data_IF_935535940363
#
_entry.id   IF_935535940363
#
_cell.length_a   1.000
_cell.length_b   1.000
_cell.length_c   1.000
_cell.angle_alpha   90.00
_cell.angle_beta   90.00
_cell.angle_gamma   90.00
#
_symmetry.space_group_name_H-M   'P 1'
#
loop_
_entity.id
_entity.type
_entity.pdbx_description
1 polymer ?
#
# COMPACT_ATOMS: atom_id res chain seq x y z
N UNK A 1 12.59 -0.37 -41.86
CA UNK A 1 12.35 -0.11 -40.92
C UNK A 1 11.78 -1.00 -39.19
N UNK A 2 12.53 -1.57 -38.50
CA UNK A 2 12.23 -2.77 -37.72
C UNK A 2 13.12 -2.77 -36.67
N UNK A 3 13.98 -1.75 -36.23
CA UNK A 3 14.88 -2.16 -35.10
C UNK A 3 13.98 -1.95 -33.44
N UNK A 4 12.84 -1.56 -33.55
CA UNK A 4 12.24 -1.61 -32.50
C UNK A 4 11.82 -2.55 -31.50
N UNK A 5 11.63 -3.72 -31.36
CA UNK A 5 11.42 -4.63 -30.46
C UNK A 5 12.42 -4.83 -30.02
N UNK A 6 13.54 -5.01 -30.65
CA UNK A 6 14.74 -5.66 -29.84
C UNK A 6 14.71 -5.05 -28.84
N UNK A 7 14.87 -3.15 -28.78
CA UNK A 7 15.32 -2.30 -27.39
C UNK A 7 14.44 -2.81 -26.40
N UNK A 8 12.91 -3.00 -27.04
CA UNK A 8 11.78 -2.94 -26.18
C UNK A 8 12.14 -4.59 -24.98
N UNK A 9 12.18 -5.36 -25.79
CA UNK A 9 12.73 -7.05 -25.49
C UNK A 9 13.76 -6.90 -24.34
N UNK A 10 15.19 -6.13 -24.52
CA UNK A 10 16.39 -6.01 -23.56
C UNK A 10 15.85 -5.40 -22.68
N UNK A 11 15.08 -3.89 -22.95
CA UNK A 11 14.59 -3.48 -21.72
C UNK A 11 13.61 -4.01 -20.81
N UNK A 12 12.62 -4.99 -21.38
CA UNK A 12 11.99 -6.03 -20.46
C UNK A 12 12.66 -6.56 -19.20
N UNK A 13 13.75 -7.75 -20.19
CA UNK A 13 14.48 -8.54 -19.70
C UNK A 13 15.25 -7.39 -18.30
N UNK A 14 15.60 -6.46 -18.45
CA UNK A 14 16.48 -5.74 -17.46
C UNK A 14 15.51 -4.99 -16.46
N UNK A 15 14.34 -5.34 -16.37
CA UNK A 15 13.55 -4.46 -15.73
C UNK A 15 13.08 -5.52 -14.82
N UNK A 16 12.84 -6.98 -16.08
CA UNK A 16 12.27 -8.18 -14.92
C UNK A 16 13.44 -8.52 -14.23
N UNK A 17 14.63 -8.54 -14.25
CA UNK A 17 16.47 -8.70 -13.50
C UNK A 17 15.94 -7.85 -12.56
N UNK A 18 16.02 -6.90 -12.58
CA UNK A 18 16.13 -5.81 -11.51
C UNK A 18 14.75 -5.99 -10.48
N UNK A 19 13.85 -6.66 -11.11
CA UNK A 19 12.44 -6.71 -9.79
C UNK A 19 12.98 -8.37 -9.62
N UNK A 20 13.34 -8.64 -10.04
CA UNK A 20 14.20 -9.99 -9.20
C UNK A 20 14.71 -9.93 -8.23
N UNK A 21 16.15 -8.98 -8.58
CA UNK A 21 16.92 -8.93 -7.12
C UNK A 21 16.41 -7.84 -6.15
N UNK A 22 15.82 -6.67 -6.61
CA UNK A 22 14.85 -5.67 -5.69
C UNK A 22 14.11 -6.68 -4.79
N UNK A 23 13.16 -7.66 -4.84
CA UNK A 23 12.44 -8.64 -4.45
C UNK A 23 12.64 -9.16 -2.72
N UNK A 24 14.01 -9.71 -3.17
CA UNK A 24 14.47 -10.17 -1.51
C UNK A 24 15.22 -9.04 -0.93
N UNK A 25 15.87 -7.97 -1.29
CA UNK A 25 15.72 -6.65 -0.21
C UNK A 25 14.69 -5.83 -0.26
N UNK A 26 13.67 -5.65 -0.59
CA UNK A 26 12.79 -5.08 -0.09
C UNK A 26 11.63 -6.31 0.98
N UNK A 27 11.77 -7.52 0.59
CA UNK A 27 10.81 -8.43 1.75
C UNK A 27 11.88 -8.44 3.00
N UNK A 28 13.04 -8.47 2.90
CA UNK A 28 14.06 -8.17 4.42
C UNK A 28 13.73 -7.17 4.67
N UNK A 29 13.97 -5.46 4.28
CA UNK A 29 13.64 -4.68 4.69
C UNK A 29 12.06 -4.53 5.47
N UNK A 30 10.92 -5.22 4.44
CA UNK A 30 10.17 -5.14 5.24
C UNK A 30 10.00 -6.40 6.63
N UNK A 31 10.48 -6.90 6.70
CA UNK A 31 10.86 -8.09 7.98
C UNK A 31 11.81 -7.55 8.85
N UNK A 32 12.68 -6.30 8.58
CA UNK A 32 13.23 -6.02 9.43
C UNK A 32 12.76 -4.76 10.53
N UNK A 33 11.50 -4.06 9.40
CA UNK A 33 11.24 -2.89 10.01
C UNK A 33 9.92 -3.33 10.68
N UNK A 34 8.96 -3.91 10.18
CA UNK A 34 7.85 -4.22 10.25
C UNK A 34 6.52 -3.54 10.12
N UNK A 35 6.85 -2.60 9.15
CA UNK A 35 6.68 -1.19 8.75
C UNK A 35 7.56 -0.74 7.85
N UNK A 36 7.17 0.06 6.88
CA UNK A 36 7.28 0.65 5.77
C UNK A 36 6.74 1.85 5.19
N UNK A 37 6.60 3.20 5.85
CA UNK A 37 5.86 4.37 5.40
C UNK A 37 6.46 4.90 4.71
N UNK A 38 5.78 5.01 3.77
CA UNK A 38 5.91 6.00 2.08
C UNK A 38 5.26 7.31 2.17
N UNK A 39 5.59 8.28 2.49
CA UNK A 39 5.03 9.61 2.88
C UNK A 39 4.95 10.50 3.86
N UNK A 40 5.38 11.50 3.21
CA UNK A 40 5.62 12.45 5.06
C UNK A 40 4.08 13.28 5.40
N UNK A 41 2.77 12.90 4.95
CA UNK A 41 1.86 13.67 5.07
C UNK A 41 0.26 12.19 5.77
N UNK A 42 0.27 13.10 6.95
CA UNK A 42 -0.61 12.39 7.39
C UNK A 42 -2.23 11.56 6.63
N UNK A 43 -2.41 12.38 5.68
CA UNK A 43 -3.85 12.20 4.79
C UNK A 43 -3.69 11.87 3.48
N UNK A 44 -2.22 10.82 3.33
CA UNK A 44 -1.53 10.93 2.08
C UNK A 44 -0.20 10.33 2.26
N UNK A 45 -0.12 8.87 2.60
CA UNK A 45 0.60 7.91 2.81
C UNK A 45 0.35 6.99 2.53
N UNK A 46 1.57 6.11 1.88
CA UNK A 46 1.40 4.20 1.81
C UNK A 46 2.10 3.97 2.77
N UNK A 47 1.47 2.62 3.25
CA UNK A 47 2.25 2.01 4.81
C UNK A 47 2.46 0.70 3.87
N UNK A 48 3.11 0.02 4.19
CA UNK A 48 3.67 -1.27 4.14
C UNK A 48 3.89 -2.13 5.29
N UNK A 49 2.92 -3.12 6.18
CA UNK A 49 3.24 -3.70 7.38
C UNK A 49 2.84 -5.36 6.75
N UNK A 50 3.63 -5.56 8.36
CA UNK A 50 3.92 -7.30 7.92
C UNK A 50 2.58 -7.44 9.22
N UNK A 51 2.02 -8.29 9.17
CA UNK A 51 0.17 -9.14 9.62
C UNK A 51 1.53 -10.27 10.68
N UNK A 52 1.56 -10.18 12.09
CA UNK A 52 1.74 -11.29 12.30
C UNK A 52 1.20 -12.02 13.74
N UNK A 53 -0.16 -11.76 13.38
CA UNK A 53 -0.92 -12.92 14.13
C UNK A 53 -1.00 -14.03 14.53
N UNK A 54 -1.75 -14.73 15.57
CA UNK A 54 -1.43 -16.34 16.24
C UNK A 54 -2.39 -16.82 14.92
N UNK A 55 -3.22 -16.04 13.92
CA UNK A 55 -3.94 -17.60 13.28
C UNK A 55 -3.87 -16.24 11.79
N UNK A 56 -3.22 -15.18 11.97
CA UNK A 56 -2.76 -14.69 9.91
C UNK A 56 -1.58 -13.79 10.11
N UNK A 57 -1.26 -14.78 9.24
CA UNK A 57 0.09 -14.06 8.57
C UNK A 57 -0.28 -13.55 7.33
N UNK A 58 0.68 -12.27 7.27
CA UNK A 58 0.35 -11.87 5.62
C UNK A 58 1.22 -10.44 5.32
N UNK A 59 1.16 -9.80 4.31
CA UNK A 59 1.57 -8.35 3.77
C UNK A 59 0.36 -7.37 4.07
N UNK A 60 0.11 -6.46 4.69
CA UNK A 60 -1.07 -5.34 5.02
C UNK A 60 0.02 -4.59 4.13
N UNK A 61 -1.21 -3.76 3.03
CA UNK A 61 -0.52 -2.65 2.51
C UNK A 61 -1.97 -1.70 2.49
N UNK A 62 -1.71 -0.42 3.33
CA UNK A 62 -2.38 0.70 3.54
C UNK A 62 -1.99 1.37 2.59
N UNK A 63 -3.03 2.25 1.85
CA UNK A 63 -2.86 3.20 1.08
C UNK A 63 -4.45 4.19 1.75
N UNK A 64 -3.38 5.61 2.27
CA UNK A 64 -4.52 6.67 2.36
C UNK A 64 -4.40 7.69 1.47
N UNK A 65 -5.62 8.52 0.78
CA UNK A 65 -5.76 9.26 -0.22
C UNK A 65 -6.73 10.56 0.20
N UNK A 66 -6.39 11.53 -0.25
CA UNK A 66 -7.34 12.36 0.12
C UNK A 66 -8.65 12.42 -1.22
N UNK A 67 -9.82 12.50 -0.49
CA UNK A 67 -10.92 12.80 -1.35
C UNK A 67 -10.96 13.65 -2.31
N UNK A 68 -11.12 13.65 -3.81
CA UNK A 68 -12.12 14.43 -4.38
C UNK A 68 -12.58 15.66 -4.07
N UNK A 69 -12.24 16.70 -3.57
CA UNK A 69 -13.99 17.73 -3.27
C UNK A 69 -13.86 17.67 -1.72
N UNK A 70 -13.40 17.26 -0.97
CA UNK A 70 -13.46 17.39 0.24
C UNK A 70 -11.70 17.44 1.19
N UNK A 71 -11.04 17.89 1.14
CA UNK A 71 -9.82 17.93 1.65
C UNK A 71 -9.61 17.81 3.10
N UNK A 72 -10.82 17.59 3.69
CA UNK A 72 -10.95 17.25 5.13
C UNK A 72 -11.13 15.62 5.19
N UNK A 73 -11.01 15.34 4.33
CA UNK A 73 -11.65 13.56 4.32
C UNK A 73 -10.44 12.90 3.74
N UNK A 74 -10.28 11.68 4.51
CA UNK A 74 -9.36 10.94 3.85
C UNK A 74 -9.80 9.38 3.35
N UNK A 75 -9.56 8.67 2.81
CA UNK A 75 -9.91 7.24 2.22
C UNK A 75 -8.58 6.25 2.61
N UNK A 76 -9.12 5.49 3.06
CA UNK A 76 -7.72 4.52 4.04
C UNK A 76 -8.34 3.42 3.10
N UNK A 77 -7.57 2.53 1.95
CA UNK A 77 -7.67 1.34 1.61
C UNK A 77 -6.88 0.01 2.50
N UNK A 78 -6.89 -0.68 2.75
CA UNK A 78 -6.06 -1.70 3.35
C UNK A 78 -6.08 -2.82 3.01
N UNK A 79 -5.10 -3.73 1.90
CA UNK A 79 -4.69 -4.80 0.98
C UNK A 79 -4.29 -5.70 1.93
N UNK A 80 -4.59 -7.06 1.63
CA UNK A 80 -3.78 -8.18 2.49
C UNK A 80 -2.95 -8.73 1.30
N UNK A 81 -1.95 -8.83 1.31
CA UNK A 81 -0.82 -9.74 0.42
C UNK A 81 -0.98 -11.30 0.87
N UNK A 82 -0.64 -11.89 0.05
CA UNK A 82 0.43 -13.08 0.62
C UNK A 82 -0.46 -13.76 2.25
N UNK A 83 -1.96 -13.58 2.27
CA UNK A 83 -2.32 -14.07 3.55
C UNK A 83 -2.84 -14.99 3.27
N UNK A 84 -2.22 -15.75 4.47
CA UNK A 84 -2.78 -17.05 5.34
C UNK A 84 -3.75 -16.69 6.13
N UNK A 85 -4.54 -17.20 5.75
CA UNK A 85 -5.82 -17.18 7.76
C UNK A 85 -7.17 -18.12 6.93
N UNK A 86 -7.95 -18.92 8.05
CA UNK A 86 -9.09 -19.24 7.78
C UNK A 86 -10.65 -18.76 7.15
N UNK A 87 -10.17 -17.54 6.61
CA UNK A 87 -11.24 -16.40 6.18
C UNK A 87 -11.17 -15.64 4.78
N UNK A 88 -12.20 -15.70 4.20
CA UNK A 88 -11.89 -14.67 3.08
C UNK A 88 -11.91 -13.34 2.99
N UNK A 89 -11.09 -13.02 1.75
CA UNK A 89 -10.63 -11.75 1.31
C UNK A 89 -10.98 -10.37 3.17
N UNK A 90 -10.00 -10.19 3.88
CA UNK A 90 -10.17 -9.18 5.03
C UNK A 90 -10.09 -7.74 3.97
N UNK A 91 -10.00 -7.17 2.55
CA UNK A 91 -9.95 -6.33 2.38
C UNK A 91 -10.96 -5.22 2.80
N UNK A 92 -10.52 -4.05 3.53
CA UNK A 92 -11.24 -3.19 3.77
C UNK A 92 -10.84 -1.25 3.37
N UNK A 93 -11.38 -1.26 3.26
CA UNK A 93 -11.59 0.46 3.08
C UNK A 93 -12.52 1.57 4.05
N UNK A 94 -11.71 2.05 4.86
CA UNK A 94 -12.77 3.13 5.54
C UNK A 94 -12.35 4.56 5.16
N UNK A 95 -12.78 5.76 5.47
CA UNK A 95 -12.73 7.01 5.41
C UNK A 95 -12.76 7.31 6.82
N UNK A 96 -12.03 8.50 7.20
CA UNK A 96 -11.92 8.95 7.81
C UNK A 96 -11.97 10.19 7.59
N UNK A 97 -12.93 11.40 8.30
CA UNK A 97 -12.59 12.81 8.14
C UNK A 97 -12.22 13.24 9.45
N UNK A 98 -11.39 14.21 8.87
CA UNK A 98 -10.80 15.11 10.50
C UNK A 98 -11.03 16.41 10.02
N UNK A 99 -11.57 17.31 11.48
CA UNK A 99 -11.66 18.45 11.32
C UNK A 99 -10.24 18.85 11.03
N UNK A 100 -10.05 20.34 10.13
CA UNK A 100 -8.64 20.63 10.04
C UNK A 100 -8.13 21.78 11.40
N UNK A 101 -9.41 22.32 11.67
CA UNK A 101 -8.97 23.38 13.26
C UNK A 101 -8.63 22.01 14.54
N UNK A 102 -9.41 21.28 14.54
CA UNK A 102 -9.79 20.60 16.39
C UNK A 102 -8.73 19.18 16.13
N UNK A 103 -8.70 18.85 14.93
CA UNK A 103 -8.22 17.23 14.37
C UNK A 103 -9.09 16.01 15.03
N UNK A 104 -10.70 16.48 15.42
CA UNK A 104 -11.39 15.09 16.20
C UNK A 104 -12.06 14.93 14.60
N UNK A 105 -12.74 13.28 14.74
CA UNK A 105 -12.95 12.49 13.58
C UNK A 105 -14.40 13.37 13.48
N UNK A 106 -14.66 13.74 12.41
CA UNK A 106 -15.80 14.13 12.46
C UNK A 106 -16.89 12.90 12.02
N UNK A 107 -16.86 11.52 11.52
CA UNK A 107 -16.87 10.86 11.03
C UNK A 107 -16.39 10.50 9.80
N UNK A 108 -17.00 8.95 9.73
CA UNK A 108 -17.03 8.69 8.03
C UNK A 108 -17.52 9.11 6.86
N UNK A 109 -16.39 8.74 5.85
CA UNK A 109 -17.42 10.04 5.01
C UNK A 109 -18.90 9.11 4.07
N UNK A 110 -20.15 9.12 4.66
CA UNK A 110 -21.45 8.75 4.25
C UNK A 110 -21.24 8.80 2.11
N UNK A 111 -21.46 7.57 1.85
CA UNK A 111 -21.47 7.65 0.50
C UNK A 111 -22.93 8.74 0.01
#
# INVERSE_FOLDING_TARGET
>A
MKRWPRRFSYVLIVISWLMVMCFPTFAFTLARNGQIEVGSNPRNHLRFFMVQEKNADGIGVEWTRPLSGQSTCAKTSVTYLLWESDGQNQNVTYCQCSDPVTGAALGTCEQ
#
